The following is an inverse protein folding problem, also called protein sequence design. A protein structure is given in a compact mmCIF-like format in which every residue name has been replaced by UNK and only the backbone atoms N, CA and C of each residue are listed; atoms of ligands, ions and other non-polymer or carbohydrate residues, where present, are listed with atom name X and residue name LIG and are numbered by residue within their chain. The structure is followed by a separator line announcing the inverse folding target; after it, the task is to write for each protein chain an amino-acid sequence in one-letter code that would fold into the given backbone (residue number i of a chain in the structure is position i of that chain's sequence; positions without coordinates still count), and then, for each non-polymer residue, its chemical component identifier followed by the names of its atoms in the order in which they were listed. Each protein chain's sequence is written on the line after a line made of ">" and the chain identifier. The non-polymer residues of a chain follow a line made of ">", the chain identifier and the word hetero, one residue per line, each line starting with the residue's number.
data_IF_626392987060
#
_entry.id   IF_626392987060
#
_cell.length_a   1.000
_cell.length_b   1.000
_cell.length_c   1.000
_cell.angle_alpha   90.00
_cell.angle_beta   90.00
_cell.angle_gamma   90.00
#
_symmetry.space_group_name_H-M   'P 1'
#
loop_
_entity.id
_entity.type
_entity.pdbx_description
1 polymer ?
#
# COMPACT_ATOMS: atom_id res chain seq x y z
N UNK A 1 2.66 -2.27 -8.58
CA UNK A 1 2.94 -3.06 -7.68
C UNK A 1 2.28 -3.06 -6.15
N UNK A 2 1.95 -4.11 -5.55
CA UNK A 2 1.18 -4.01 -3.96
C UNK A 2 2.10 -3.41 -3.38
N UNK A 3 1.88 -2.39 -2.05
CA UNK A 3 3.08 -1.80 -1.54
C UNK A 3 3.64 -2.83 -0.39
N UNK A 4 4.65 -3.04 0.09
CA UNK A 4 5.30 -3.95 1.00
C UNK A 4 4.39 -3.53 2.61
N UNK A 5 3.44 -4.02 2.46
CA UNK A 5 2.39 -3.80 3.92
C UNK A 5 3.19 -5.24 4.53
N UNK A 6 3.44 -5.27 5.26
CA UNK A 6 3.27 -6.89 6.15
C UNK A 6 4.40 -7.49 5.86
N UNK A 7 5.76 -6.17 5.04
CA UNK A 7 6.72 -6.70 5.78
C UNK A 7 7.65 -7.63 6.72
N UNK A 8 8.74 -7.80 6.93
CA UNK A 8 9.26 -7.78 8.15
C UNK A 8 10.20 -7.17 8.54
N UNK A 9 10.39 -6.14 7.66
CA UNK A 9 11.32 -4.67 7.64
C UNK A 9 10.13 -3.77 8.72
N UNK A 10 10.22 -3.62 9.91
CA UNK A 10 9.64 -2.23 10.65
C UNK A 10 10.11 -1.05 9.63
N UNK A 11 8.54 -0.38 9.46
CA UNK A 11 8.86 1.40 8.59
C UNK A 11 9.27 0.85 7.00
N UNK A 12 8.95 -0.58 6.68
CA UNK A 12 9.12 -0.18 4.98
C UNK A 12 7.87 0.22 4.38
N UNK A 13 6.60 0.02 5.36
CA UNK A 13 5.53 0.60 5.06
C UNK A 13 5.47 2.29 4.84
N UNK A 14 6.41 2.50 5.91
CA UNK A 14 5.97 3.83 6.02
C UNK A 14 7.26 4.95 4.87
N UNK A 15 8.43 4.16 4.60
CA UNK A 15 9.45 4.50 3.62
C UNK A 15 8.86 4.40 2.70
N UNK A 16 8.20 3.44 2.31
CA UNK A 16 7.53 3.72 1.30
C UNK A 16 6.20 5.05 1.40
N UNK A 17 5.23 4.74 1.75
CA UNK A 17 4.39 5.92 2.31
C UNK A 17 4.90 7.20 2.75
N UNK A 18 6.15 7.39 2.30
CA UNK A 18 6.98 9.16 2.50
C UNK A 18 6.83 9.95 1.45
N UNK A 19 5.66 9.05 0.62
CA UNK A 19 5.22 10.01 -0.91
C UNK A 19 7.35 10.09 -1.63
N UNK A 20 8.18 10.31 -1.41
CA UNK A 20 9.18 10.59 -2.21
C UNK A 20 9.74 9.61 -2.74
N UNK A 21 9.54 8.38 -1.90
CA UNK A 21 10.09 7.02 -2.61
C UNK A 21 8.93 6.28 -3.59
N UNK A 22 7.78 6.27 -2.91
CA UNK A 22 6.79 6.05 -4.16
C UNK A 22 6.98 6.88 -5.41
N UNK A 23 7.03 8.05 -5.51
CA UNK A 23 6.62 9.14 -6.48
C UNK A 23 8.69 8.39 -7.82
N UNK A 24 9.38 8.59 -6.85
CA UNK A 24 10.64 8.20 -7.53
C UNK A 24 10.79 6.80 -7.74
N UNK A 25 10.15 5.47 -7.03
CA UNK A 25 10.03 3.84 -8.01
C UNK A 25 8.67 3.83 -9.25
N UNK A 26 7.96 4.78 -8.84
CA UNK A 26 6.91 4.23 -9.75
C UNK A 26 6.63 5.43 -10.93
N UNK A 27 7.87 6.26 -11.11
CA UNK A 27 8.15 7.64 -11.77
C UNK A 27 6.58 8.25 -12.01
N UNK A 28 6.45 8.73 -10.81
CA UNK A 28 5.20 9.24 -10.78
C UNK A 28 5.33 10.63 -10.99
N UNK A 29 4.60 11.86 -11.07
CA UNK A 29 4.18 13.39 -10.75
C UNK A 29 3.33 13.46 -9.42
N UNK A 30 2.56 13.31 -9.14
CA UNK A 30 1.86 12.75 -7.85
C UNK A 30 1.31 11.72 -7.68
N UNK A 31 0.89 11.83 -5.95
CA UNK A 31 0.58 10.27 -5.53
C UNK A 31 -0.60 10.90 -4.29
N UNK A 32 -2.00 10.34 -4.59
CA UNK A 32 -2.84 10.82 -3.93
C UNK A 32 -3.67 10.02 -3.06
N UNK A 33 -3.79 9.83 -1.94
CA UNK A 33 -5.39 9.13 -1.19
C UNK A 33 -6.54 9.37 -1.77
N UNK A 34 -7.33 8.75 -2.23
CA UNK A 34 -8.57 8.98 -3.39
C UNK A 34 -9.96 8.58 -1.61
N UNK A 35 -9.84 7.51 -1.58
CA UNK A 35 -10.50 7.30 -0.06
C UNK A 35 -10.10 6.00 0.87
N UNK A 36 -10.50 5.96 1.74
CA UNK A 36 -10.12 5.04 3.11
C UNK A 36 -10.90 4.05 3.67
N UNK A 37 -10.69 2.66 3.31
CA UNK A 37 -11.91 1.59 3.37
C UNK A 37 -11.36 0.69 4.34
N UNK A 38 -12.69 -0.23 4.84
CA UNK A 38 -11.99 -0.93 5.70
C UNK A 38 -13.32 -2.47 5.46
N UNK A 39 -12.15 -3.34 5.51
CA UNK A 39 -12.99 -4.87 5.27
C UNK A 39 -12.34 -6.12 5.82
N UNK A 40 -13.34 -7.17 6.41
CA UNK A 40 -13.06 -8.50 6.60
C UNK A 40 -11.72 -9.14 5.53
N UNK A 41 -10.84 -9.26 5.92
CA UNK A 41 -10.05 -10.05 5.02
C UNK A 41 -9.72 -11.81 5.75
N UNK A 42 -10.66 -12.33 4.97
CA UNK A 42 -10.51 -13.76 5.69
C UNK A 42 -9.18 -14.51 5.33
N UNK A 43 -8.85 -15.39 5.87
CA UNK A 43 -7.67 -16.44 5.90
C UNK A 43 -7.40 -16.98 4.71
N UNK A 44 -6.21 -16.19 4.09
CA UNK A 44 -5.41 -16.25 2.80
C UNK A 44 -4.39 -17.41 3.06
N UNK A 45 -3.64 -17.44 3.82
CA UNK A 45 -2.69 -18.44 4.07
C UNK A 45 -2.91 -19.23 4.89
N UNK A 46 -2.46 -21.22 4.91
CA UNK A 46 -2.53 -21.85 5.70
C UNK A 46 -1.86 -21.88 7.22
N UNK A 47 -0.79 -20.86 7.22
CA UNK A 47 0.26 -20.46 9.01
C UNK A 47 -0.64 -19.79 9.33
N UNK A 48 -1.97 -18.92 8.72
CA UNK A 48 -3.07 -17.88 9.93
C UNK A 48 -3.17 -18.43 10.89
N UNK A 49 -3.00 -17.98 12.33
CA UNK A 49 -4.15 -18.16 13.02
C UNK A 49 -5.09 -18.03 13.55
N UNK A 50 -5.33 -16.80 12.89
CA UNK A 50 -7.10 -16.40 12.59
C UNK A 50 -7.57 -16.59 11.58
N UNK A 51 -9.06 -16.91 12.19
CA UNK A 51 -10.02 -17.11 10.57
C UNK A 51 -10.07 -16.06 9.69
N UNK A 52 -10.01 -15.01 10.28
CA UNK A 52 -10.21 -13.34 9.73
C UNK A 52 -9.50 -12.21 10.31
N UNK A 53 -9.79 -11.27 9.65
CA UNK A 53 -8.97 -9.64 10.51
C UNK A 53 -9.66 -8.89 9.58
N UNK A 54 -10.12 -8.06 10.68
CA UNK A 54 -10.80 -6.12 9.99
C UNK A 54 -9.55 -5.55 9.90
N UNK A 55 -9.40 -5.18 8.54
CA UNK A 55 -7.98 -4.40 8.08
C UNK A 55 -8.75 -3.05 7.64
N UNK A 56 -7.53 -2.21 8.13
CA UNK A 56 -7.86 -0.74 7.24
C UNK A 56 -6.97 -0.58 6.02
N UNK A 57 -7.68 0.25 5.16
CA UNK A 57 -6.92 0.21 3.64
C UNK A 57 -6.99 1.69 2.93
N UNK A 58 -5.62 2.00 2.32
CA UNK A 58 -6.11 3.51 1.61
C UNK A 58 -6.14 3.09 0.12
N UNK A 59 -6.86 3.61 -0.44
CA UNK A 59 -6.80 3.65 -2.41
C UNK A 59 -6.39 5.04 -2.69
N UNK A 60 -4.94 4.98 -3.20
CA UNK A 60 -4.08 5.67 -3.87
C UNK A 60 -4.33 6.08 -5.15
N UNK A 61 -4.45 7.19 -6.06
CA UNK A 61 -4.24 7.46 -7.27
C UNK A 61 -2.52 7.59 -7.47
N UNK A 62 -2.24 7.22 -8.88
CA UNK A 62 -1.05 7.75 -8.84
C UNK A 62 -0.90 8.31 -10.36
N UNK A 63 -0.48 9.53 -10.45
CA UNK A 63 -0.74 10.03 -11.85
C UNK A 63 1.18 10.04 -12.51
N UNK A 64 1.16 9.44 -13.85
CA UNK A 64 2.79 9.29 -13.93
C UNK A 64 3.15 10.48 -14.88
N UNK A 65 4.39 10.88 -14.89
CA UNK A 65 4.93 11.82 -15.37
C UNK A 65 4.86 11.37 -16.90
N UNK A 66 4.26 12.96 -17.42
CA UNK A 66 4.32 12.53 -19.03
C UNK A 66 5.99 12.68 -19.57
N UNK A 67 5.92 11.99 -20.65
CA UNK A 67 7.04 11.97 -21.46
C UNK A 67 6.27 12.75 -22.47
N UNK A 68 7.37 13.91 -22.59
CA UNK A 68 7.52 14.76 -23.62
C UNK A 68 8.50 14.07 -24.63
#
# INVERSE_FOLDING_TARGET
>A
MNPPFGTRKKGADMEFLSGYEALRDFNAKSAEVICELRYDLPKLYKFHKRKEVDIAVDLWRFEPRQNN
#
